data_IF_297558036587
#
_entry.id   IF_297558036587
#
_cell.length_a   1.000
_cell.length_b   1.000
_cell.length_c   1.000
_cell.angle_alpha   90.00
_cell.angle_beta   90.00
_cell.angle_gamma   90.00
#
_symmetry.space_group_name_H-M   'P 1'
#
loop_
_entity.id
_entity.type
_entity.pdbx_description
1 polymer ?
#
# COMPACT_ATOMS: atom_id res chain seq x y z
N UNK A 1 -9.16 0.57 -22.53
CA UNK A 1 -8.56 -0.18 -21.12
C UNK A 1 -9.63 -1.27 -21.00
N UNK A 2 -9.19 -2.19 -20.29
CA UNK A 2 -10.31 -3.58 -20.15
C UNK A 2 -10.95 -2.95 -19.00
N UNK A 3 -12.65 -3.17 -19.52
CA UNK A 3 -13.63 -2.72 -18.39
C UNK A 3 -13.74 -3.56 -17.61
N UNK A 4 -13.19 -3.14 -16.05
CA UNK A 4 -13.34 -3.65 -15.01
C UNK A 4 -14.98 -4.02 -14.85
N UNK A 5 -15.32 -5.62 -14.71
CA UNK A 5 -16.57 -6.31 -14.86
C UNK A 5 -16.87 -5.57 -13.72
N UNK A 6 -18.36 -5.32 -13.54
CA UNK A 6 -19.07 -5.26 -12.15
C UNK A 6 -19.26 -6.19 -11.25
N UNK A 7 -18.68 -7.29 -11.77
CA UNK A 7 -18.83 -8.76 -10.96
C UNK A 7 -17.46 -9.18 -10.40
N UNK A 8 -16.53 -8.23 -10.28
CA UNK A 8 -15.12 -9.05 -10.33
C UNK A 8 -15.37 -8.06 -8.51
N UNK A 9 -14.16 -8.79 -7.46
CA UNK A 9 -13.55 -8.51 -6.03
C UNK A 9 -12.43 -7.77 -6.63
N UNK A 10 -12.41 -6.72 -5.96
CA UNK A 10 -11.44 -5.69 -5.19
C UNK A 10 -10.77 -5.64 -3.99
N UNK A 11 -9.42 -5.42 -4.33
CA UNK A 11 -8.70 -4.71 -2.70
C UNK A 11 -7.97 -3.83 -3.24
N UNK A 12 -8.09 -2.73 -2.33
CA UNK A 12 -7.12 -1.25 -2.47
C UNK A 12 -6.64 -1.60 -1.22
N UNK A 13 -5.56 -0.89 -1.37
CA UNK A 13 -4.33 -1.03 -0.17
C UNK A 13 -3.93 0.65 -0.22
N UNK A 14 -4.14 1.48 0.58
CA UNK A 14 -3.70 2.67 1.00
C UNK A 14 -2.51 3.10 1.99
N UNK A 15 -1.75 3.01 1.27
CA UNK A 15 -0.24 3.13 2.06
C UNK A 15 -0.24 4.50 2.77
N UNK A 16 -0.45 4.86 4.05
CA UNK A 16 -0.65 6.36 3.66
C UNK A 16 0.24 6.76 4.80
N UNK A 17 0.18 7.88 5.31
CA UNK A 17 1.64 8.77 6.65
C UNK A 17 1.41 7.64 7.59
N UNK A 18 0.34 7.89 8.16
CA UNK A 18 0.12 7.42 9.52
C UNK A 18 -0.13 6.27 9.81
N UNK A 19 -1.31 5.52 9.06
CA UNK A 19 -2.19 4.50 9.22
C UNK A 19 -2.16 3.61 7.58
N UNK A 20 -2.26 2.77 7.68
CA UNK A 20 -2.55 2.05 6.00
C UNK A 20 -3.89 1.62 5.86
N UNK A 21 -4.91 2.07 4.82
CA UNK A 21 -6.01 1.19 4.78
C UNK A 21 -6.41 -0.21 4.15
N UNK A 22 -6.86 -1.04 3.56
CA UNK A 22 -7.95 -1.96 2.94
C UNK A 22 -9.02 -2.11 2.99
N UNK A 23 -9.11 -1.74 1.61
CA UNK A 23 -10.48 -1.46 1.43
C UNK A 23 -10.67 -2.78 0.34
N UNK A 24 -12.09 -3.65 0.84
CA UNK A 24 -12.39 -4.70 -0.05
C UNK A 24 -14.09 -4.56 -0.26
N UNK A 25 -13.99 -4.88 -2.10
CA UNK A 25 -15.07 -4.53 -2.24
C UNK A 25 -15.44 -6.14 -3.16
N UNK A 26 -16.00 -7.03 -2.09
CA UNK A 26 -16.88 -8.23 -3.06
C UNK A 26 -17.42 -8.05 -4.22
N UNK A 27 -17.64 -8.85 -5.04
CA UNK A 27 -18.66 -8.28 -6.64
C UNK A 27 -18.61 -6.94 -6.90
N UNK A 28 -17.75 -5.96 -6.46
CA UNK A 28 -17.44 -4.87 -7.28
C UNK A 28 -18.37 -3.90 -5.74
N UNK A 29 -19.32 -4.95 -5.03
CA UNK A 29 -19.33 -3.59 -3.88
C UNK A 29 -19.05 -2.95 -2.58
N UNK A 30 -18.56 -2.08 -2.30
CA UNK A 30 -18.26 -1.85 -0.75
C UNK A 30 -18.68 -2.35 0.03
N UNK A 31 -17.91 -3.82 0.71
CA UNK A 31 -18.25 -4.08 1.97
C UNK A 31 -17.16 -3.44 3.47
N UNK A 32 -16.28 -3.62 3.61
CA UNK A 32 -15.62 -3.01 4.37
C UNK A 32 -14.41 -2.05 4.45
N UNK A 33 -13.86 -1.27 5.29
CA UNK A 33 -12.23 -0.69 5.60
C UNK A 33 -11.66 -1.33 6.66
N UNK A 34 -10.49 -1.85 6.54
CA UNK A 34 -9.86 -2.07 7.82
C UNK A 34 -8.19 -0.98 7.66
N UNK A 35 -8.27 -0.78 8.88
CA UNK A 35 -7.08 0.15 9.08
C UNK A 35 -5.92 -1.25 10.08
N UNK A 36 -4.61 -0.53 8.99
CA UNK A 36 -3.25 -0.90 10.15
C UNK A 36 -2.77 0.31 10.94
N UNK A 37 -2.24 0.23 11.79
CA UNK A 37 -1.53 1.34 12.38
C UNK A 37 0.27 0.81 12.06
N UNK A 38 0.21 1.63 10.72
CA UNK A 38 1.27 1.61 9.85
C UNK A 38 0.96 2.07 9.00
N UNK A 39 2.31 3.29 8.65
CA UNK A 39 2.45 4.20 7.70
C UNK A 39 4.07 5.03 7.61
N UNK A 40 4.06 6.07 6.43
CA UNK A 40 5.58 6.50 6.39
C UNK A 40 5.89 6.65 7.71
N UNK A 41 5.43 8.00 8.64
CA UNK A 41 5.58 7.91 9.78
C UNK A 41 6.56 7.18 10.53
N UNK A 42 6.19 5.66 10.52
CA UNK A 42 6.35 4.75 11.54
C UNK A 42 8.10 4.61 11.16
N UNK A 43 8.18 4.61 9.90
CA UNK A 43 9.59 4.49 9.13
C UNK A 43 10.11 5.35 9.64
N UNK A 44 9.54 6.22 9.58
CA UNK A 44 10.65 7.61 9.67
C UNK A 44 11.22 8.04 10.96
N UNK A 45 10.21 7.32 12.00
CA UNK A 45 10.35 7.69 13.28
C UNK A 45 11.68 5.91 13.98
N UNK A 46 11.36 5.09 12.94
CA UNK A 46 12.49 4.27 13.42
C UNK A 46 13.75 4.46 12.92
N UNK A 47 14.05 5.13 11.61
CA UNK A 47 14.84 5.33 11.19
C UNK A 47 15.97 6.42 11.61
N UNK A 48 14.81 7.58 12.27
CA UNK A 48 15.27 8.87 13.25
C UNK A 48 16.13 8.39 14.49
N UNK A 49 14.99 7.31 14.88
CA UNK A 49 16.06 5.80 16.31
C UNK A 49 17.48 5.52 15.77
N UNK A 50 17.26 4.90 14.90
CA UNK A 50 18.83 4.35 14.33
C UNK A 50 19.93 5.17 13.86
N UNK A 51 19.53 6.59 12.97
CA UNK A 51 20.80 7.31 12.91
C UNK A 51 20.83 8.24 13.98
N UNK A 52 20.05 8.80 14.82
CA UNK A 52 20.30 9.50 16.00
C UNK A 52 19.88 11.33 15.49
N UNK A 53 18.76 11.29 14.76
CA UNK A 53 18.61 12.44 13.91
C UNK A 53 17.08 12.78 14.44
N UNK A 54 16.96 14.11 13.93
CA UNK A 54 15.94 14.60 14.35
C UNK A 54 14.49 13.87 13.30
N UNK A 55 13.35 14.18 13.09
CA UNK A 55 12.27 13.43 12.49
C UNK A 55 12.30 13.95 11.09
N UNK A 56 12.54 15.34 10.74
CA UNK A 56 12.14 15.62 9.42
C UNK A 56 13.22 15.46 8.69
N UNK A 57 14.96 15.10 9.40
CA UNK A 57 16.06 14.62 8.40
C UNK A 57 15.96 12.88 7.87
N UNK A 58 14.92 12.47 9.57
CA UNK A 58 14.57 10.99 9.11
C UNK A 58 13.43 10.78 7.79
N UNK A 59 13.32 11.45 7.90
CA UNK A 59 12.20 11.28 6.55
C UNK A 59 12.69 11.63 5.11
N UNK A 60 13.96 12.80 5.31
CA UNK A 60 14.49 12.59 3.80
C UNK A 60 15.70 11.23 3.66
N UNK A 61 16.17 11.03 5.04
CA UNK A 61 16.66 9.85 4.86
C UNK A 61 16.23 8.13 4.01
N UNK A 62 14.74 8.19 4.83
CA UNK A 62 13.57 7.57 4.17
C UNK A 62 13.83 7.61 2.86
N UNK A 63 13.26 8.95 2.43
CA UNK A 63 12.87 9.15 0.91
C UNK A 63 13.41 8.41 0.14
N UNK A 64 15.50 9.01 0.28
CA UNK A 64 16.50 8.90 -0.32
C UNK A 64 17.27 7.49 0.14
N UNK A 65 16.48 7.07 0.54
CA UNK A 65 17.69 5.92 0.88
C UNK A 65 18.53 6.06 1.26
N UNK A 66 19.12 7.28 2.52
CA UNK A 66 20.44 7.78 2.55
C UNK A 66 20.78 6.30 3.27
N UNK A 67 21.95 5.82 3.07
CA UNK A 67 22.90 4.99 4.19
C UNK A 67 22.23 3.52 4.03
N UNK A 68 21.16 3.63 3.15
CA UNK A 68 20.11 2.07 3.43
C UNK A 68 18.66 1.56 4.55
N UNK A 69 18.62 3.48 4.76
CA UNK A 69 17.29 3.90 5.70
C UNK A 69 16.61 2.70 5.49
N UNK A 70 15.99 2.52 4.21
CA UNK A 70 14.71 1.88 3.81
C UNK A 70 15.25 0.25 4.45
N UNK A 71 16.20 -0.11 4.36
CA UNK A 71 16.43 -1.65 4.60
C UNK A 71 17.63 -1.92 6.22
N UNK A 72 17.27 -0.41 6.75
CA UNK A 72 17.92 -1.01 8.54
C UNK A 72 16.59 -1.86 9.46
N UNK A 73 17.47 -2.78 9.75
CA UNK A 73 16.92 -3.61 11.09
C UNK A 73 15.21 -3.15 11.34
N UNK A 74 14.41 -2.45 11.69
CA UNK A 74 13.61 -1.43 12.27
C UNK A 74 12.73 -1.36 11.07
N UNK A 75 13.27 -1.20 10.55
CA UNK A 75 12.20 -0.80 9.07
C UNK A 75 11.74 -2.58 8.35
N UNK A 76 13.14 -3.20 8.32
CA UNK A 76 12.04 -4.81 7.87
C UNK A 76 11.17 -5.11 8.82
N UNK A 77 11.58 -5.29 10.27
CA UNK A 77 10.60 -5.98 11.43
C UNK A 77 9.27 -5.56 10.70
N UNK A 78 9.09 -3.67 10.78
CA UNK A 78 8.41 -3.06 10.33
C UNK A 78 6.99 -3.84 8.88
N UNK A 79 8.05 -3.71 8.00
CA UNK A 79 7.91 -4.58 6.53
C UNK A 79 6.74 -6.07 7.17
N UNK A 80 7.31 -6.67 7.34
CA UNK A 80 7.12 -8.47 7.88
C UNK A 80 5.63 -8.26 8.74
N UNK A 81 5.88 -7.20 10.14
CA UNK A 81 4.48 -6.69 10.51
C UNK A 81 2.93 -6.69 9.70
N UNK A 82 3.47 -5.57 8.98
CA UNK A 82 2.44 -5.56 7.89
C UNK A 82 2.07 -6.52 6.97
N UNK A 83 2.75 -6.84 6.55
CA UNK A 83 2.84 -8.31 5.52
C UNK A 83 1.91 -9.33 6.52
N UNK A 84 1.70 -9.61 7.30
CA UNK A 84 2.07 -10.64 8.14
C UNK A 84 0.18 -10.18 8.63
N UNK A 85 -0.03 -8.86 8.75
CA UNK A 85 -1.65 -8.16 8.91
C UNK A 85 -2.58 -8.08 7.64
N UNK A 86 -1.80 -8.02 6.67
CA UNK A 86 -2.62 -7.89 5.41
C UNK A 86 -2.68 -9.41 4.73
N UNK A 87 -2.01 -10.07 5.14
CA UNK A 87 -2.47 -11.50 4.87
C UNK A 87 -3.31 -11.81 5.38
N UNK A 88 -3.24 -11.54 7.30
CA UNK A 88 -4.57 -12.14 8.05
C UNK A 88 -6.32 -11.49 7.22
N UNK A 89 -5.80 -10.12 6.63
CA UNK A 89 -7.10 -9.50 6.45
C UNK A 89 -7.47 -10.24 4.88
N UNK A 90 -6.38 -10.43 4.26
CA UNK A 90 -7.04 -11.26 2.76
C UNK A 90 -7.90 -12.36 2.99
N UNK A 91 -6.80 -13.39 4.02
CA UNK A 91 -7.40 -14.53 4.35
C UNK A 91 -8.53 -14.70 4.87
N UNK A 92 -8.94 -13.54 5.70
CA UNK A 92 -10.30 -13.75 6.48
C UNK A 92 -11.15 -13.22 5.65
N UNK A 93 -11.19 -12.06 4.35
CA UNK A 93 -11.94 -12.23 3.47
C UNK A 93 -11.85 -13.21 2.65
N UNK A 94 -11.08 -14.16 2.01
CA UNK A 94 -11.43 -14.79 1.44
C UNK A 94 -12.41 -16.15 2.08
N UNK A 95 -12.41 -16.12 3.62
CA UNK A 95 -12.68 -17.31 4.68
C UNK A 95 -13.83 -17.26 4.44
N UNK A 96 -14.59 -15.87 4.29
CA UNK A 96 -15.92 -15.05 4.47
C UNK A 96 -16.51 -14.94 3.03
N UNK A 97 -16.00 -14.93 1.95
CA UNK A 97 -16.45 -15.08 0.76
C UNK A 97 -15.69 -16.21 -0.27
N UNK A 98 -16.35 -17.35 0.15
CA UNK A 98 -15.64 -18.72 -0.35
C UNK A 98 -15.89 -18.89 -2.24
N UNK A 99 -17.23 -17.78 -2.57
CA UNK A 99 -16.84 -17.86 -3.98
C UNK A 99 -16.11 -16.21 -4.71
N UNK A 100 -15.57 -15.82 -3.30
CA UNK A 100 -14.24 -14.91 -4.25
C UNK A 100 -13.40 -15.07 -5.12
N UNK A 101 -12.75 -14.29 -5.80
CA UNK A 101 -12.07 -14.74 -7.34
C UNK A 101 -10.50 -13.26 -6.78
N UNK A 102 -10.56 -12.93 -5.64
CA UNK A 102 -10.16 -11.83 -5.16
C UNK A 102 -8.47 -12.54 -5.38
N UNK A 103 -7.14 -12.09 -6.50
CA UNK A 103 -6.04 -12.55 -7.14
C UNK A 103 -5.16 -11.10 -7.13
N UNK A 104 -5.74 -9.99 -6.93
CA UNK A 104 -5.10 -8.95 -6.87
C UNK A 104 -5.16 -7.77 -5.94
N UNK A 105 -4.18 -7.44 -5.37
CA UNK A 105 -4.70 -6.17 -4.26
C UNK A 105 -3.82 -4.68 -5.25
N UNK A 106 -4.88 -3.99 -5.43
CA UNK A 106 -4.30 -2.61 -5.79
C UNK A 106 -3.61 -1.23 -4.65
N UNK A 107 -2.26 -0.98 -4.95
CA UNK A 107 -1.72 -0.30 -3.68
C UNK A 107 -1.52 0.88 -4.12
N UNK A 108 -2.08 1.87 -3.34
CA UNK A 108 -1.44 3.36 -3.63
C UNK A 108 -0.93 3.73 -2.45
N UNK A 109 -0.90 5.24 -2.37
CA UNK A 109 -0.44 6.22 -0.85
C UNK A 109 0.93 6.54 -1.06
N UNK A 110 1.02 7.43 0.16
CA UNK A 110 2.64 8.31 0.41
C UNK A 110 4.01 7.34 0.29
N UNK A 111 3.18 5.60 1.18
CA UNK A 111 4.46 4.43 1.53
C UNK A 111 4.38 3.69 0.08
N UNK A 112 3.83 3.70 -0.75
CA UNK A 112 4.10 3.09 -2.24
C UNK A 112 5.34 3.26 -2.77
N UNK A 113 6.28 4.61 -2.62
CA UNK A 113 7.15 4.16 -3.28
C UNK A 113 8.33 3.50 -2.69
N UNK A 114 8.07 3.02 -1.21
CA UNK A 114 9.46 2.86 -0.70
C UNK A 114 9.50 1.21 -1.37
N UNK A 115 10.73 1.15 -1.86
CA UNK A 115 10.40 -0.53 -2.76
C UNK A 115 10.83 -2.06 -2.36
N UNK A 116 11.84 -1.24 -0.99
CA UNK A 116 11.52 -2.52 0.07
C UNK A 116 10.38 -3.22 0.52
N UNK A 117 9.31 -2.37 0.98
CA UNK A 117 8.05 -2.14 1.50
C UNK A 117 7.33 -3.41 0.99
N UNK A 118 7.03 -2.61 -0.20
CA UNK A 118 6.08 -3.11 -1.60
C UNK A 118 6.80 -4.79 -1.74
N UNK A 119 8.35 -5.35 -1.78
CA UNK A 119 8.89 -6.63 -1.94
C UNK A 119 8.46 -7.57 -0.69
N UNK A 120 8.68 -6.80 0.34
CA UNK A 120 8.19 -7.49 1.28
C UNK A 120 6.63 -8.22 1.67
N UNK A 121 5.74 -6.91 0.97
CA UNK A 121 4.08 -7.32 1.17
C UNK A 121 4.22 -8.30 -0.28
N UNK A 122 4.40 -8.18 -1.35
CA UNK A 122 4.13 -9.08 -1.93
C UNK A 122 4.50 -10.46 -1.86
N UNK A 123 5.78 -10.93 -0.74
CA UNK A 123 6.21 -12.17 -0.23
C UNK A 123 5.49 -12.59 0.66
N UNK A 124 4.45 -11.74 1.24
CA UNK A 124 3.91 -12.38 2.56
C UNK A 124 2.28 -12.58 1.72
N UNK A 125 1.64 -12.02 0.59
CA UNK A 125 0.44 -12.15 -0.26
C UNK A 125 0.83 -13.38 -1.41
N UNK A 126 -0.16 -13.96 -0.98
CA UNK A 126 -0.62 -15.55 -2.00
C UNK A 126 -1.24 -14.86 -3.43
N UNK A 127 -1.31 -13.44 -3.90
CA UNK A 127 -1.98 -12.80 -4.83
C UNK A 127 -1.10 -11.61 -5.34
N UNK A 128 -1.22 -11.21 -6.58
CA UNK A 128 -0.49 -9.88 -6.95
C UNK A 128 -0.60 -8.78 -6.32
N UNK A 129 0.46 -8.03 -6.33
CA UNK A 129 0.46 -6.49 -5.78
C UNK A 129 0.23 -5.91 -6.53
N UNK A 130 -0.50 -4.72 -7.34
CA UNK A 130 -0.71 -4.35 -8.24
C UNK A 130 -0.71 -2.66 -8.13
N UNK A 131 -0.17 -1.70 -8.82
CA UNK A 131 -0.05 0.04 -8.59
C UNK A 131 -0.93 0.17 -9.41
N UNK A 132 -1.66 0.88 -8.63
CA UNK A 132 -3.45 1.34 -8.59
C UNK A 132 -3.17 2.31 -10.30
N UNK A 133 -1.95 3.11 -10.62
CA UNK A 133 -1.84 3.25 -11.72
C UNK A 133 -2.31 2.51 -12.76
N UNK A 134 -2.22 1.23 -13.17
CA UNK A 134 -2.16 0.39 -14.02
C UNK A 134 -3.46 0.56 -14.36
N UNK A 135 -4.75 0.86 -13.26
CA UNK A 135 -6.16 0.63 -13.34
C UNK A 135 -6.43 2.41 -14.32
N UNK A 136 -5.75 3.43 -13.96
CA UNK A 136 -6.44 4.50 -14.11
C UNK A 136 -5.53 5.07 -15.59
N UNK A 137 -6.59 6.02 -16.34
CA UNK A 137 -5.84 6.93 -17.52
C UNK A 137 -5.34 8.03 -17.34
N UNK A 138 -4.07 8.26 -17.36
CA UNK A 138 -3.17 9.17 -16.95
C UNK A 138 -1.67 9.40 -17.59
N UNK A 139 -1.14 10.64 -18.18
CA UNK A 139 -0.30 10.91 -18.78
C UNK A 139 1.34 10.50 -18.02
N UNK A 140 2.19 10.20 -18.16
CA UNK A 140 3.70 9.43 -17.51
C UNK A 140 4.24 10.54 -16.66
N UNK A 141 3.64 11.85 -17.01
CA UNK A 141 4.20 13.32 -16.63
C UNK A 141 3.38 13.21 -14.46
N UNK A 142 2.42 12.73 -14.94
CA UNK A 142 1.46 12.42 -13.60
C UNK A 142 1.66 11.37 -12.86
N UNK A 143 2.50 10.30 -12.97
CA UNK A 143 2.69 9.13 -12.39
C UNK A 143 2.58 8.66 -11.25
N UNK A 144 3.82 9.43 -10.59
CA UNK A 144 4.13 9.72 -8.89
C UNK A 144 2.65 10.34 -8.91
N UNK A 145 2.21 11.59 -8.83
CA UNK A 145 0.96 12.23 -8.38
C UNK A 145 -0.56 10.73 -7.96
N UNK A 146 -0.51 10.26 -9.27
CA UNK A 146 -1.46 9.74 -9.72
C UNK A 146 -1.31 8.50 -8.45
N UNK A 147 0.05 7.83 -8.02
CA UNK A 147 -0.13 6.88 -6.79
C UNK A 147 -0.22 7.27 -5.78
N UNK A 148 0.24 8.45 -5.52
CA UNK A 148 0.22 9.34 -4.02
C UNK A 148 -1.19 9.44 -3.75
N UNK A 149 -2.02 9.64 -4.82
CA UNK A 149 -3.32 10.58 -4.24
C UNK A 149 -4.77 10.27 -5.35
N UNK A 150 -4.80 8.94 -5.75
CA UNK A 150 -5.74 8.68 -7.03
C UNK A 150 -7.09 8.97 -6.33
N UNK A 151 -7.61 9.31 -5.53
CA UNK A 151 -8.84 10.24 -5.25
C UNK A 151 -8.88 11.26 -5.97
N UNK A 152 -8.01 12.08 -5.59
CA UNK A 152 -8.07 13.84 -6.47
C UNK A 152 -8.08 13.44 -8.40
N UNK A 153 -7.42 12.58 -8.76
CA UNK A 153 -7.55 11.98 -10.00
C UNK A 153 -9.03 11.42 -10.26
N UNK A 154 -9.18 10.68 -9.68
CA UNK A 154 -11.11 10.16 -9.91
C UNK A 154 -11.68 11.71 -9.54
N UNK A 155 -11.69 12.46 -9.07
CA UNK A 155 -12.49 14.14 -8.80
C UNK A 155 -12.57 14.55 -10.48
N UNK A 156 -11.09 14.45 -10.63
CA UNK A 156 -10.66 15.19 -11.68
C UNK A 156 -11.53 15.00 -12.64
N UNK A 157 -11.83 13.48 -13.04
CA UNK A 157 -12.58 12.83 -13.95
C UNK A 157 -13.72 12.76 -14.13
N UNK A 158 -14.39 13.32 -13.13
CA UNK A 158 -15.64 13.36 -13.29
C UNK A 158 -16.49 14.51 -13.77
#
# INVERSE_FOLDING_TARGET
MPAVSADQDFCFLDIGSANTKVYLFPEGEYEVTRSIEFGALSLASAVADHFGVDFNLAKAYLANDYEGAQTIQPCLDLYERIGIELARIVSFFNFNYPNSQLNTVHYCGSGSGIAPLLHALDEHLAIDLVDIGAMMPYSPAVADQVRICPAAVGIALQ
#
